data_IF_432112932906
#
_entry.id   IF_432112932906
#
_cell.length_a   1.000
_cell.length_b   1.000
_cell.length_c   1.000
_cell.angle_alpha   90.00
_cell.angle_beta   90.00
_cell.angle_gamma   90.00
#
_symmetry.space_group_name_H-M   'P 1'
#
loop_
_entity.id
_entity.type
_entity.pdbx_description
1 polymer ?
#
# COMPACT_ATOMS: atom_id res chain seq x y z
N UNK A 1 -44.73 -17.58 -7.53
CA UNK A 1 -45.20 -16.63 -6.31
C UNK A 1 -43.86 -16.61 -5.76
N UNK A 2 -43.21 -15.49 -4.94
CA UNK A 2 -41.98 -14.95 -4.83
C UNK A 2 -41.19 -15.29 -3.43
N UNK A 3 -40.06 -14.89 -3.41
CA UNK A 3 -39.04 -13.94 -2.62
C UNK A 3 -37.63 -14.10 -2.90
N UNK A 4 -37.16 -13.38 -2.98
CA UNK A 4 -36.59 -11.61 -2.82
C UNK A 4 -36.00 -11.46 -1.95
N UNK A 5 -34.82 -10.31 -2.87
CA UNK A 5 -33.10 -9.77 -2.11
C UNK A 5 -32.61 -10.11 -2.76
N UNK A 6 -31.53 -9.89 -4.12
CA UNK A 6 -31.95 -7.86 -3.49
C UNK A 6 -30.74 -7.38 -2.47
N UNK A 7 -29.66 -7.78 -2.36
CA UNK A 7 -28.18 -7.46 -1.81
C UNK A 7 -27.59 -6.85 -3.17
N UNK A 8 -27.98 -5.55 -3.86
CA UNK A 8 -27.65 -4.18 -3.94
C UNK A 8 -25.83 -3.96 -4.10
N UNK A 9 -25.99 -3.66 -5.10
CA UNK A 9 -25.16 -2.56 -5.55
C UNK A 9 -23.26 -2.89 -5.11
N UNK A 10 -22.72 -3.88 -5.38
CA UNK A 10 -21.04 -3.22 -5.44
C UNK A 10 -20.22 -3.33 -6.70
N UNK A 11 -21.35 -2.26 -7.40
CA UNK A 11 -20.39 -1.99 -8.89
C UNK A 11 -20.76 -0.46 -8.75
N UNK A 12 -20.30 0.37 -7.90
CA UNK A 12 -20.48 1.58 -7.97
C UNK A 12 -19.61 2.31 -7.37
N UNK A 13 -18.00 2.18 -6.56
CA UNK A 13 -16.88 2.88 -5.96
C UNK A 13 -15.79 2.14 -6.68
N UNK A 14 -15.69 1.51 -7.20
CA UNK A 14 -14.60 0.51 -8.14
C UNK A 14 -13.99 1.86 -8.99
N UNK A 15 -14.16 3.14 -9.62
CA UNK A 15 -13.99 3.66 -10.84
C UNK A 15 -13.61 4.90 -10.01
N UNK A 16 -12.72 5.31 -9.45
CA UNK A 16 -12.00 6.59 -9.20
C UNK A 16 -10.35 5.86 -8.23
N UNK A 17 -10.09 4.90 -8.30
CA UNK A 17 -8.91 4.53 -7.85
C UNK A 17 -8.29 3.35 -9.36
N UNK A 18 -8.62 3.91 -10.16
CA UNK A 18 -7.75 3.59 -11.22
C UNK A 18 -6.38 4.31 -11.65
N UNK A 19 -5.50 4.38 -11.34
CA UNK A 19 -4.17 5.03 -11.73
C UNK A 19 -3.36 3.58 -11.39
N UNK A 20 -2.83 2.74 -11.06
CA UNK A 20 -1.99 1.77 -10.65
C UNK A 20 -2.79 0.47 -10.53
N UNK A 21 -3.23 -0.80 -11.63
CA UNK A 21 -3.79 -1.72 -11.67
C UNK A 21 -2.70 -2.74 -10.88
N UNK A 22 -2.10 -2.50 -9.76
CA UNK A 22 -1.06 -3.36 -9.08
C UNK A 22 -1.61 -4.37 -8.11
N UNK A 23 -1.14 -5.47 -8.18
CA UNK A 23 -1.41 -6.52 -7.57
C UNK A 23 -0.99 -6.15 -5.90
N UNK A 24 -1.37 -6.90 -4.97
CA UNK A 24 -0.79 -6.76 -3.56
C UNK A 24 0.72 -6.93 -3.57
N UNK A 25 1.27 -8.05 -4.43
CA UNK A 25 2.45 -8.49 -4.14
C UNK A 25 3.54 -7.26 -5.20
N UNK A 26 2.90 -6.76 -6.15
CA UNK A 26 3.67 -5.79 -6.85
C UNK A 26 3.59 -4.69 -5.80
N UNK A 27 2.96 -3.96 -5.19
CA UNK A 27 2.69 -3.06 -3.70
C UNK A 27 3.69 -3.50 -2.87
N UNK A 28 3.75 -4.86 -2.50
CA UNK A 28 4.49 -5.16 -1.15
C UNK A 28 6.28 -5.03 -1.82
N UNK A 29 6.20 -5.31 -3.30
CA UNK A 29 7.38 -5.37 -3.85
C UNK A 29 8.52 -3.58 -3.74
N UNK A 30 6.90 -2.69 -4.43
CA UNK A 30 7.61 -1.29 -4.11
C UNK A 30 7.69 -0.88 -3.03
N UNK A 31 7.45 -1.27 -2.38
CA UNK A 31 7.53 -0.86 -0.87
C UNK A 31 8.50 -1.29 0.09
N UNK A 32 9.19 -2.58 -0.13
CA UNK A 32 10.64 -3.37 -0.06
C UNK A 32 11.50 -2.12 -0.51
N UNK A 33 11.33 -2.25 -1.64
CA UNK A 33 12.63 -1.71 -2.85
C UNK A 33 12.40 -0.36 -1.94
N UNK A 34 11.31 0.37 -1.97
CA UNK A 34 11.34 1.92 -1.32
C UNK A 34 11.78 2.13 0.27
N UNK A 35 11.36 1.49 1.09
CA UNK A 35 12.24 0.99 2.51
C UNK A 35 13.73 0.90 2.43
N UNK A 36 14.04 0.06 1.64
CA UNK A 36 15.53 -0.55 1.44
C UNK A 36 16.28 0.79 0.65
N UNK A 37 15.89 1.59 -0.13
CA UNK A 37 16.58 2.54 -0.48
C UNK A 37 16.91 3.47 0.17
N UNK A 38 15.58 4.05 1.36
CA UNK A 38 15.72 4.60 2.11
C UNK A 38 16.40 4.54 3.37
N UNK A 39 17.19 3.05 3.82
CA UNK A 39 17.97 2.70 4.14
C UNK A 39 18.97 2.90 3.93
N UNK A 40 19.22 3.52 2.45
CA UNK A 40 20.84 3.53 2.67
C UNK A 40 21.40 2.16 1.83
N UNK A 41 20.15 1.08 1.34
CA UNK A 41 21.29 0.17 0.16
C UNK A 41 21.01 0.51 -0.61
N UNK A 42 21.97 -0.53 -1.44
CA UNK A 42 22.50 0.07 -3.08
C UNK A 42 21.21 -0.93 -3.81
N UNK A 43 19.96 -0.78 -3.32
CA UNK A 43 18.67 -0.66 -4.97
C UNK A 43 18.30 0.37 -4.90
N UNK A 44 17.88 0.32 -6.50
CA UNK A 44 16.98 1.40 -7.38
C UNK A 44 15.62 1.66 -6.66
N UNK A 45 15.83 2.43 -5.86
CA UNK A 45 14.27 2.52 -5.63
C UNK A 45 13.27 2.70 -6.64
N UNK A 46 11.97 2.73 -6.56
CA UNK A 46 10.83 3.12 -7.38
C UNK A 46 11.23 4.80 -7.40
N UNK A 47 10.52 5.16 -8.63
CA UNK A 47 11.03 6.77 -9.25
C UNK A 47 10.26 7.75 -8.33
N UNK A 48 10.28 8.74 -8.06
CA UNK A 48 9.51 9.81 -7.15
C UNK A 48 8.00 10.02 -7.70
N UNK A 49 7.28 10.01 -8.95
CA UNK A 49 5.98 9.71 -9.09
C UNK A 49 5.54 8.35 -8.87
N UNK A 50 6.06 7.40 -9.21
CA UNK A 50 5.67 6.16 -8.42
C UNK A 50 5.13 5.84 -7.11
N UNK A 51 6.24 6.51 -6.35
CA UNK A 51 6.44 6.66 -4.61
C UNK A 51 5.01 7.23 -4.34
N UNK A 52 4.87 8.51 -5.25
CA UNK A 52 3.43 9.41 -4.91
C UNK A 52 2.39 8.68 -5.24
N UNK A 53 2.15 7.77 -6.13
CA UNK A 53 1.26 7.27 -6.66
C UNK A 53 0.98 6.46 -5.47
N UNK A 54 1.30 5.74 -5.38
CA UNK A 54 1.68 4.28 -4.37
C UNK A 54 1.15 4.63 -2.82
N UNK A 55 1.57 6.37 -2.51
CA UNK A 55 1.42 6.69 -1.32
C UNK A 55 -0.10 7.11 -1.29
N UNK A 56 -0.41 8.13 -2.83
CA UNK A 56 -1.93 8.17 -3.06
C UNK A 56 -2.95 6.95 -2.86
N UNK A 57 -2.49 6.05 -3.31
CA UNK A 57 -3.28 4.84 -3.15
C UNK A 57 -3.63 4.23 -2.18
N UNK A 58 -2.41 4.20 -1.13
CA UNK A 58 -2.77 3.23 -0.18
C UNK A 58 -3.08 4.64 0.96
N UNK A 59 -2.91 5.69 0.74
CA UNK A 59 -3.51 6.69 1.58
C UNK A 59 -5.53 6.29 1.19
N UNK A 60 -5.77 6.27 -0.37
CA UNK A 60 -7.22 6.35 -0.35
C UNK A 60 -7.54 4.73 -0.01
N UNK A 61 -7.18 3.74 0.22
CA UNK A 61 -7.81 2.66 0.44
C UNK A 61 -7.05 2.10 1.65
N UNK A 62 -7.61 1.80 2.56
CA UNK A 62 -7.33 1.71 3.87
C UNK A 62 -7.06 0.07 3.94
N UNK A 63 -8.07 -0.84 3.22
CA UNK A 63 -8.23 -2.50 3.43
C UNK A 63 -7.09 -2.76 2.83
N UNK A 64 -6.31 -2.44 1.44
CA UNK A 64 -5.25 -2.56 0.35
C UNK A 64 -4.28 -2.01 1.22
N UNK A 65 -4.12 -1.25 2.15
CA UNK A 65 -2.85 -0.76 2.71
C UNK A 65 -2.35 -1.74 4.12
N UNK A 66 -3.85 -2.08 4.68
CA UNK A 66 -3.16 -3.54 5.62
C UNK A 66 -3.28 -4.76 4.86
N UNK A 67 -3.92 -5.27 3.94
CA UNK A 67 -3.39 -6.04 2.81
C UNK A 67 -2.18 -6.08 2.81
N UNK A 68 -1.46 -5.26 1.68
CA UNK A 68 0.28 -5.17 1.30
C UNK A 68 0.97 -4.94 2.82
N UNK A 69 0.09 -4.60 3.91
CA UNK A 69 0.95 -4.86 5.31
C UNK A 69 1.60 -6.10 5.97
N UNK A 70 0.26 -6.30 5.30
CA UNK A 70 0.29 -7.66 5.93
C UNK A 70 0.92 -8.96 5.22
N UNK A 71 1.26 -8.56 3.43
CA UNK A 71 1.87 -9.34 2.94
C UNK A 71 3.47 -8.95 3.33
N UNK A 72 3.70 -7.65 3.54
CA UNK A 72 5.52 -7.56 3.50
C UNK A 72 6.21 -7.72 4.85
N UNK A 73 5.27 -7.25 6.03
CA UNK A 73 5.86 -8.06 7.31
C UNK A 73 5.89 -9.68 7.10
N UNK A 74 5.70 -10.57 6.41
CA UNK A 74 6.11 -11.93 6.15
C UNK A 74 7.39 -11.98 5.42
N UNK A 75 7.82 -10.97 4.05
CA UNK A 75 8.99 -10.74 3.79
C UNK A 75 10.11 -9.80 4.57
N UNK A 76 9.35 -9.09 5.42
CA UNK A 76 10.45 -8.62 6.58
C UNK A 76 10.94 -9.51 7.49
N UNK A 77 9.92 -10.43 8.05
CA UNK A 77 10.55 -11.46 8.80
C UNK A 77 11.72 -12.59 7.75
N UNK A 78 11.15 -13.03 7.00
CA UNK A 78 12.10 -13.69 6.44
C UNK A 78 13.44 -12.80 6.34
N UNK A 79 13.21 -11.28 5.88
CA UNK A 79 14.81 -11.23 6.10
C UNK A 79 15.41 -10.54 7.33
N UNK A 80 14.61 -11.00 8.45
CA UNK A 80 15.41 -10.99 9.40
C UNK A 80 15.15 -9.32 10.17
N UNK A 81 14.45 -8.84 9.37
CA UNK A 81 14.34 -7.12 9.66
C UNK A 81 12.84 -6.53 10.65
N UNK A 82 13.24 -5.51 11.22
CA UNK A 82 12.66 -5.09 12.20
C UNK A 82 10.94 -4.50 11.36
N UNK A 83 10.40 -4.92 12.43
CA UNK A 83 8.67 -4.91 11.51
C UNK A 83 8.31 -3.77 11.85
N UNK A 84 8.42 -2.96 13.20
CA UNK A 84 8.59 -1.53 13.79
C UNK A 84 9.11 -0.71 13.06
N UNK A 85 10.37 -0.80 13.02
CA UNK A 85 10.98 0.29 12.02
C UNK A 85 10.22 0.51 10.58
N UNK A 86 9.96 -0.58 9.87
CA UNK A 86 9.22 -0.33 8.68
C UNK A 86 8.03 -0.18 8.56
N UNK A 87 7.04 -0.48 10.08
CA UNK A 87 5.36 0.27 10.49
C UNK A 87 5.63 1.54 10.23
N UNK A 88 6.78 2.25 11.25
CA UNK A 88 7.38 3.45 11.69
C UNK A 88 7.26 4.52 10.15
N UNK A 89 8.18 3.80 9.77
CA UNK A 89 8.44 4.55 8.34
C UNK A 89 7.64 4.43 7.28
N UNK A 90 6.43 3.69 7.38
CA UNK A 90 5.58 3.51 6.12
C UNK A 90 4.20 4.51 6.44
N UNK A 91 4.00 4.59 7.92
CA UNK A 91 3.05 5.89 8.35
C UNK A 91 3.55 7.24 8.21
N UNK A 92 4.49 7.39 8.80
CA UNK A 92 5.32 8.87 8.96
C UNK A 92 6.28 9.23 7.82
N UNK A 93 7.03 8.48 6.99
CA UNK A 93 7.92 8.80 5.66
C UNK A 93 7.05 8.97 4.48
N UNK A 94 6.35 7.38 4.29
CA UNK A 94 6.11 7.56 3.15
C UNK A 94 4.19 7.39 2.81
N UNK A 95 3.76 7.76 3.84
CA UNK A 95 2.47 8.11 4.31
C UNK A 95 2.24 9.56 4.65
N UNK A 96 3.02 10.54 4.12
CA UNK A 96 3.04 11.97 5.09
C UNK A 96 1.75 11.97 5.23
N UNK A 97 1.39 12.42 6.74
CA UNK A 97 -0.08 13.08 7.26
C UNK A 97 -0.66 13.71 6.29
N UNK A 98 -1.95 13.63 5.96
CA UNK A 98 -2.57 14.43 4.75
C UNK A 98 -2.21 16.09 5.80
N UNK A 99 -2.28 16.87 5.37
CA UNK A 99 -1.57 18.51 5.90
C UNK A 99 -3.08 18.71 6.49
N UNK A 100 -3.17 18.81 7.61
CA UNK A 100 -4.28 19.17 8.29
C UNK A 100 -4.57 20.64 7.76
N UNK A 101 -5.80 21.01 7.07
CA UNK A 101 -5.96 22.17 6.50
C UNK A 101 -6.12 23.33 7.31
#
# INVERSE_FOLDING_TARGET
MPSAKVWDDRAGAQDKAQGLNLTPAEIVALLDVAYRADQGEDVDGPDPLTRERLAAYLSGDEEMRQDAWIAWRYELITQERRMDEAADWLDVKFLPPCPDD
#
